data_IF_782217872591
#
_entry.id   IF_782217872591
#
_cell.length_a   1.000
_cell.length_b   1.000
_cell.length_c   1.000
_cell.angle_alpha   90.00
_cell.angle_beta   90.00
_cell.angle_gamma   90.00
#
_symmetry.space_group_name_H-M   'P 1'
#
loop_
_entity.id
_entity.type
_entity.pdbx_description
1 polymer ?
#
# COMPACT_ATOMS: atom_id res chain seq x y z
N UNK A 1 5.38 -29.39 -1.70
CA UNK A 1 3.80 -28.35 -2.47
C UNK A 1 4.74 -27.45 -2.93
N UNK A 2 4.86 -26.53 -4.26
CA UNK A 2 5.66 -25.37 -4.80
C UNK A 2 5.15 -24.02 -3.86
N UNK A 3 5.73 -23.07 -3.76
CA UNK A 3 5.12 -21.91 -3.02
C UNK A 3 4.16 -21.21 -4.05
N UNK A 4 2.92 -20.98 -3.66
CA UNK A 4 2.15 -19.72 -4.52
C UNK A 4 2.34 -18.43 -4.62
N UNK A 5 2.67 -17.58 -5.36
CA UNK A 5 2.73 -16.08 -5.98
C UNK A 5 1.79 -16.15 -6.48
N UNK A 6 1.35 -14.83 -5.49
CA UNK A 6 0.46 -13.76 -5.88
C UNK A 6 0.12 -12.24 -5.85
N UNK A 7 0.46 -11.84 -7.19
CA UNK A 7 0.72 -10.71 -7.48
C UNK A 7 -0.42 -9.85 -7.31
N UNK A 8 -0.08 -8.84 -6.12
CA UNK A 8 -0.91 -7.79 -5.63
C UNK A 8 -1.29 -6.56 -6.43
N UNK A 9 -0.02 -6.42 -7.62
CA UNK A 9 -0.18 -5.16 -8.06
C UNK A 9 -0.57 -4.88 -9.44
N UNK A 10 -1.25 -3.83 -9.27
CA UNK A 10 -2.44 -3.54 -10.05
C UNK A 10 -1.68 -3.13 -11.42
N UNK A 11 -2.29 -3.50 -12.76
CA UNK A 11 -1.81 -2.95 -13.98
C UNK A 11 -1.43 -1.42 -13.96
N UNK A 12 -0.24 -0.59 -14.70
CA UNK A 12 -0.42 0.70 -14.77
C UNK A 12 -0.67 0.81 -16.87
N UNK A 13 -2.10 0.90 -16.39
CA UNK A 13 -2.29 1.40 -18.16
C UNK A 13 -3.43 2.58 -17.92
N UNK A 14 -4.11 2.76 -19.45
CA UNK A 14 -4.79 3.70 -19.85
C UNK A 14 -6.01 3.26 -19.00
N UNK A 15 -6.68 2.39 -18.09
CA UNK A 15 -8.00 2.43 -17.71
C UNK A 15 -7.62 2.92 -16.23
N UNK A 16 -6.12 3.45 -15.36
CA UNK A 16 -5.57 3.13 -14.31
C UNK A 16 -6.67 4.51 -14.14
N UNK A 17 -7.28 4.30 -12.21
CA UNK A 17 -7.62 5.24 -11.50
C UNK A 17 -7.21 6.16 -11.26
N UNK A 18 -7.28 7.64 -11.22
CA UNK A 18 -6.27 8.58 -11.01
C UNK A 18 -6.94 9.30 -9.70
N UNK A 19 -6.91 9.26 -8.86
CA UNK A 19 -7.36 10.26 -7.75
C UNK A 19 -8.06 11.30 -8.01
N UNK A 20 -8.93 12.28 -8.02
CA UNK A 20 -9.48 12.91 -7.90
C UNK A 20 -10.82 13.90 -7.02
N UNK A 21 -10.65 14.96 -5.73
CA UNK A 21 -11.78 15.01 -5.57
C UNK A 21 -12.15 16.54 -5.82
N UNK A 22 -12.53 17.15 -7.26
CA UNK A 22 -12.74 17.52 -7.98
C UNK A 22 -12.54 19.20 -7.52
N UNK A 23 -11.33 19.48 -6.41
CA UNK A 23 -10.87 20.70 -6.67
C UNK A 23 -9.42 20.70 -6.80
N UNK A 24 -8.90 18.99 -6.40
CA UNK A 24 -7.35 18.14 -7.35
C UNK A 24 -7.67 16.89 -7.72
N UNK A 25 -6.53 16.83 -8.52
CA UNK A 25 -6.27 15.38 -9.52
C UNK A 25 -4.80 15.43 -9.12
N UNK A 26 -4.48 13.52 -8.85
CA UNK A 26 -3.24 13.73 -9.01
C UNK A 26 -2.55 13.63 -10.39
N UNK A 27 -1.26 13.47 -10.78
CA UNK A 27 -0.87 13.87 -11.97
C UNK A 27 -1.37 12.26 -12.84
N UNK A 28 -1.64 12.69 -13.68
CA UNK A 28 -2.60 11.37 -15.33
C UNK A 28 -1.01 10.03 -15.35
N UNK A 29 -1.21 9.05 -15.61
CA UNK A 29 0.04 8.38 -16.34
C UNK A 29 -0.15 8.83 -17.70
N UNK A 30 0.86 8.64 -17.73
CA UNK A 30 1.57 9.20 -19.85
C UNK A 30 2.86 8.06 -19.65
N UNK A 31 2.54 7.61 -20.85
CA UNK A 31 3.31 6.63 -21.43
C UNK A 31 3.83 7.01 -22.83
N UNK A 32 5.03 7.40 -22.98
CA UNK A 32 4.97 7.84 -24.85
C UNK A 32 6.34 6.98 -25.52
N UNK A 33 6.26 7.21 -27.03
CA UNK A 33 7.29 6.67 -27.48
C UNK A 33 8.72 7.92 -27.51
N UNK A 34 9.56 7.28 -26.48
CA UNK A 34 10.75 8.38 -27.22
C UNK A 34 11.54 7.96 -28.21
N UNK A 35 12.11 6.91 -28.31
CA UNK A 35 12.68 6.19 -29.61
C UNK A 35 12.10 4.87 -30.15
N UNK A 36 12.68 4.29 -31.60
CA UNK A 36 11.59 3.56 -31.86
C UNK A 36 13.52 2.25 -32.70
N UNK A 37 12.76 1.67 -32.77
CA UNK A 37 13.72 0.39 -33.41
C UNK A 37 14.35 0.48 -34.25
N UNK A 38 13.53 1.19 -35.03
CA UNK A 38 13.51 1.57 -37.08
C UNK A 38 14.76 2.50 -36.82
N UNK A 39 14.81 3.18 -35.89
CA UNK A 39 15.65 4.82 -36.04
C UNK A 39 16.92 4.37 -35.30
N UNK A 40 17.03 3.79 -34.17
CA UNK A 40 18.17 4.43 -33.39
C UNK A 40 18.83 2.58 -32.93
N UNK A 41 17.91 1.38 -33.51
CA UNK A 41 17.79 0.10 -33.00
C UNK A 41 17.71 -0.36 -31.91
N UNK A 42 16.75 0.21 -30.97
CA UNK A 42 16.35 -0.09 -29.75
C UNK A 42 15.21 0.95 -29.78
N UNK A 43 13.88 0.42 -28.77
CA UNK A 43 13.01 1.04 -28.28
C UNK A 43 13.33 1.62 -26.57
N UNK A 44 12.64 3.12 -26.48
CA UNK A 44 12.83 3.49 -25.26
C UNK A 44 11.42 4.08 -25.00
N UNK A 45 11.25 4.02 -23.72
CA UNK A 45 9.59 4.63 -23.50
C UNK A 45 9.38 5.55 -22.60
N UNK A 46 9.13 6.95 -22.42
CA UNK A 46 9.03 7.65 -21.76
C UNK A 46 7.09 7.47 -20.71
N UNK A 47 7.63 7.66 -19.03
CA UNK A 47 6.94 7.39 -18.71
C UNK A 47 6.94 8.78 -17.43
N UNK A 48 5.83 9.09 -17.42
CA UNK A 48 5.25 10.20 -16.61
C UNK A 48 4.40 9.72 -15.50
N UNK A 49 4.14 9.98 -14.26
CA UNK A 49 3.11 9.41 -13.45
C UNK A 49 3.68 10.24 -11.80
N UNK A 50 2.54 10.30 -11.42
CA UNK A 50 2.48 10.96 -9.63
C UNK A 50 2.51 9.63 -8.74
N UNK A 51 3.41 9.92 -7.82
CA UNK A 51 3.71 9.42 -6.41
C UNK A 51 3.00 8.27 -5.90
N UNK A 52 1.71 8.71 -6.17
CA UNK A 52 0.40 7.82 -5.41
C UNK A 52 0.14 6.91 -6.84
N UNK A 53 0.46 6.77 -8.03
CA UNK A 53 -0.29 6.29 -9.03
C UNK A 53 -0.23 4.56 -8.70
N UNK A 54 -0.97 3.76 -9.16
CA UNK A 54 -1.77 2.50 -8.54
C UNK A 54 -1.51 1.88 -7.64
N UNK A 55 -1.02 0.86 -7.78
CA UNK A 55 -0.41 0.34 -6.52
C UNK A 55 1.16 1.05 -5.79
N UNK A 56 1.01 1.72 -4.58
CA UNK A 56 1.70 2.33 -4.55
C UNK A 56 2.26 2.39 -3.09
N UNK A 57 3.20 2.83 -2.06
CA UNK A 57 3.23 3.02 -0.87
C UNK A 57 3.35 4.51 -0.39
N UNK A 58 2.79 5.45 0.59
CA UNK A 58 2.94 6.41 1.24
C UNK A 58 4.17 5.91 2.45
N UNK A 59 4.92 6.98 2.28
CA UNK A 59 5.69 7.77 3.63
C UNK A 59 5.15 8.56 4.23
N UNK A 60 5.36 8.93 5.64
CA UNK A 60 5.02 9.90 6.84
C UNK A 60 4.77 11.52 6.01
N UNK A 61 6.08 11.80 5.05
CA UNK A 61 5.74 13.10 4.35
C UNK A 61 4.59 12.88 3.67
N UNK A 62 3.89 12.23 3.04
CA UNK A 62 2.92 12.17 2.05
C UNK A 62 1.59 13.43 3.45
N UNK A 63 1.12 12.72 4.19
CA UNK A 63 0.28 13.66 5.18
C UNK A 63 1.04 14.47 6.28
N UNK A 64 2.04 14.28 6.46
CA UNK A 64 2.88 14.94 7.50
C UNK A 64 4.26 15.97 7.53
N UNK A 65 3.78 17.25 7.24
CA UNK A 65 5.02 17.96 7.09
C UNK A 65 6.14 17.60 8.28
N UNK A 66 7.31 17.60 7.02
CA UNK A 66 8.39 17.18 7.66
C UNK A 66 8.92 15.49 8.61
N UNK A 67 7.72 14.55 7.80
CA UNK A 67 7.27 13.18 8.13
C UNK A 67 8.74 13.08 6.92
N UNK A 68 9.55 11.36 7.78
CA UNK A 68 10.03 11.03 6.79
C UNK A 68 9.87 10.54 5.43
N UNK A 69 10.49 10.42 4.54
CA UNK A 69 10.65 10.18 2.87
C UNK A 69 10.46 8.68 2.85
N UNK A 70 10.16 8.74 1.44
CA UNK A 70 10.36 7.05 1.30
C UNK A 70 11.77 6.79 1.43
N UNK A 71 12.72 7.38 0.89
CA UNK A 71 14.20 7.30 0.75
C UNK A 71 14.96 6.56 2.58
N UNK A 72 13.75 7.08 3.45
CA UNK A 72 13.80 7.16 5.12
C UNK A 72 13.90 5.33 5.53
N UNK A 73 12.82 4.83 4.78
CA UNK A 73 12.42 3.36 4.97
C UNK A 73 13.89 2.03 4.36
N UNK A 74 14.13 1.14 5.13
CA UNK A 74 15.18 0.32 5.01
C UNK A 74 14.53 -0.43 4.65
N UNK A 75 15.29 -0.92 3.58
CA UNK A 75 14.86 -2.21 1.81
C UNK A 75 14.44 -3.48 2.91
N UNK A 76 15.18 -3.63 3.89
CA UNK A 76 14.63 -5.06 4.83
C UNK A 76 13.12 -4.73 6.00
N UNK A 77 12.39 -3.53 5.58
CA UNK A 77 11.33 -3.08 6.42
C UNK A 77 10.20 -3.69 5.06
N UNK A 78 10.31 -3.58 4.09
CA UNK A 78 9.48 -4.34 2.84
C UNK A 78 9.70 -5.26 2.42
N UNK A 79 9.97 -5.90 3.17
CA UNK A 79 9.74 -7.70 2.81
C UNK A 79 10.02 -8.43 3.80
N UNK A 80 9.42 -9.58 4.29
CA UNK A 80 9.19 -10.41 4.76
C UNK A 80 8.17 -10.98 5.22
N UNK A 81 7.74 -11.83 6.34
CA UNK A 81 6.32 -12.42 7.10
C UNK A 81 5.23 -11.41 6.99
N UNK A 82 4.00 -11.26 7.01
CA UNK A 82 3.06 -10.54 7.72
C UNK A 82 2.12 -11.06 8.47
N UNK A 83 1.31 -10.49 8.84
CA UNK A 83 0.25 -10.45 10.06
C UNK A 83 -0.77 -10.25 9.33
N UNK A 84 -1.59 -11.27 8.60
CA UNK A 84 -2.82 -10.82 8.17
C UNK A 84 -3.92 -10.76 8.98
N UNK A 85 -5.28 -9.49 9.20
CA UNK A 85 -5.67 -8.91 10.00
C UNK A 85 -7.07 -9.33 9.19
N UNK A 86 -8.42 -9.76 8.88
CA UNK A 86 -9.45 -9.44 8.40
C UNK A 86 -10.19 -8.43 9.08
N UNK A 87 -10.50 -7.22 8.19
CA UNK A 87 -11.36 -6.07 8.97
C UNK A 87 -12.40 -6.16 9.32
N UNK A 88 -13.21 -6.68 8.29
CA UNK A 88 -14.64 -6.70 8.44
C UNK A 88 -15.18 -8.10 9.23
N UNK A 89 -14.37 -8.59 10.25
CA UNK A 89 -14.35 -9.23 11.43
C UNK A 89 -14.12 -8.51 12.50
N UNK A 90 -13.01 -7.87 12.52
CA UNK A 90 -12.59 -6.69 13.52
C UNK A 90 -14.00 -5.87 13.87
N UNK A 91 -14.00 -5.20 12.13
CA UNK A 91 -15.27 -3.60 12.83
C UNK A 91 -16.39 -4.49 12.90
N UNK A 92 -16.80 -5.74 13.22
CA UNK A 92 -17.88 -6.25 13.26
C UNK A 92 -17.91 -6.51 15.24
N UNK A 93 -17.08 -7.43 15.48
CA UNK A 93 -16.57 -7.89 16.68
C UNK A 93 -16.21 -6.94 17.53
N UNK A 94 -15.62 -5.53 17.17
CA UNK A 94 -14.92 -4.98 18.23
C UNK A 94 -13.55 -5.31 18.58
N UNK A 95 -13.18 -6.12 18.58
CA UNK A 95 -11.86 -6.83 18.78
C UNK A 95 -10.54 -5.55 18.84
N UNK A 96 -9.78 -5.49 19.61
CA UNK A 96 -8.62 -5.31 20.00
C UNK A 96 -7.16 -5.58 20.22
N UNK A 97 -7.65 -6.80 20.62
CA UNK A 97 -6.09 -7.96 20.52
C UNK A 97 -5.68 -8.78 19.69
N UNK A 98 -4.92 -8.69 18.86
CA UNK A 98 -4.62 -9.28 17.96
C UNK A 98 -3.13 -10.27 17.69
N UNK A 99 -3.64 -11.75 16.96
CA UNK A 99 -2.33 -12.57 16.98
C UNK A 99 -1.13 -11.90 15.88
N UNK A 100 -0.45 -10.62 16.71
CA UNK A 100 0.85 -10.26 15.88
C UNK A 100 1.89 -10.69 16.12
N UNK A 101 2.55 -11.46 15.98
CA UNK A 101 4.22 -12.04 16.35
C UNK A 101 5.41 -11.07 15.49
N UNK A 102 5.51 -9.83 15.93
CA UNK A 102 6.32 -8.70 15.82
C UNK A 102 7.10 -9.00 13.88
N UNK A 103 5.41 -9.56 12.74
CA UNK A 103 5.26 -9.46 11.82
C UNK A 103 6.34 -8.15 11.12
N UNK A 104 7.14 -7.77 10.64
CA UNK A 104 7.46 -6.52 9.70
C UNK A 104 6.08 -5.60 9.10
N UNK A 105 5.54 -6.59 8.33
CA UNK A 105 4.59 -5.90 7.35
C UNK A 105 2.62 -6.52 8.44
N UNK A 106 2.05 -5.21 9.04
CA UNK A 106 0.61 -5.79 8.57
C UNK A 106 -0.31 -5.63 7.52
N UNK A 107 -1.29 -6.49 7.09
CA UNK A 107 -2.24 -6.43 5.70
C UNK A 107 -3.13 -6.91 6.68
N UNK A 108 -4.09 -5.73 6.01
CA UNK A 108 -5.33 -5.30 6.56
C UNK A 108 -6.26 -5.50 5.22
N UNK A 109 -6.66 -7.09 5.64
CA UNK A 109 -7.73 -6.96 4.34
C UNK A 109 -9.51 -7.01 5.13
N UNK A 110 -10.35 -6.57 3.97
CA UNK A 110 -11.80 -5.84 3.57
C UNK A 110 -12.31 -6.21 2.47
N UNK A 111 -13.48 -6.66 2.60
CA UNK A 111 -14.30 -7.01 1.60
C UNK A 111 -14.74 -5.91 0.78
N UNK A 112 -14.58 -4.80 1.21
CA UNK A 112 -15.14 -3.21 0.85
C UNK A 112 -14.69 -2.37 1.38
N UNK A 113 -14.61 -1.20 1.29
CA UNK A 113 -14.16 0.14 2.14
C UNK A 113 -15.05 -0.04 4.03
N UNK A 114 -14.52 -0.26 4.62
CA UNK A 114 -14.40 -0.31 5.90
C UNK A 114 -14.57 0.40 7.26
N UNK A 115 -15.46 1.03 8.03
CA UNK A 115 -15.20 1.92 8.63
C UNK A 115 -14.98 0.99 10.32
N UNK A 116 -13.85 1.27 11.15
CA UNK A 116 -13.42 0.65 12.28
C UNK A 116 -14.06 2.05 13.77
N UNK A 117 -13.52 1.28 14.72
CA UNK A 117 -14.08 2.09 16.26
C UNK A 117 -12.62 3.09 16.38
N UNK A 118 -12.30 3.89 16.83
CA UNK A 118 -11.30 4.72 17.54
C UNK A 118 -10.35 3.69 18.05
N UNK A 119 -11.41 2.69 19.09
CA UNK A 119 -10.48 1.93 19.96
C UNK A 119 -9.95 1.04 19.30
N UNK A 120 -10.53 0.09 18.26
CA UNK A 120 -9.79 -0.61 17.33
C UNK A 120 -8.27 0.26 16.50
N UNK A 121 -8.81 1.11 16.13
CA UNK A 121 -7.80 1.42 15.25
C UNK A 121 -6.46 2.52 16.32
N UNK A 122 -7.08 2.22 17.67
CA UNK A 122 -5.56 2.91 18.30
C UNK A 122 -4.62 1.31 18.70
N UNK A 123 -5.85 0.19 18.77
CA UNK A 123 -4.77 -1.02 19.24
C UNK A 123 -3.81 -0.94 17.73
N UNK A 124 -4.28 -1.53 17.02
CA UNK A 124 -3.68 -1.83 15.57
C UNK A 124 -2.55 -0.81 15.65
N UNK A 125 -3.05 0.63 15.80
CA UNK A 125 -1.58 1.91 15.46
C UNK A 125 -0.46 1.53 16.35
N UNK A 126 -0.84 0.94 18.30
CA UNK A 126 0.20 0.46 19.04
C UNK A 126 0.93 -0.49 18.57
N UNK A 127 0.98 -1.45 17.28
CA UNK A 127 1.46 -2.77 17.00
C UNK A 127 2.90 -1.83 16.43
N UNK A 128 3.99 -2.81 16.70
CA UNK A 128 5.52 -1.74 16.41
C UNK A 128 5.96 -1.95 14.73
N UNK A 129 4.99 -2.88 13.74
CA UNK A 129 5.09 -2.94 12.34
C UNK A 129 4.78 -1.37 12.10
N UNK A 130 6.07 -1.08 10.93
CA UNK A 130 6.33 0.32 10.46
C UNK A 130 5.34 0.00 8.91
N UNK A 131 5.40 -0.93 8.24
CA UNK A 131 4.32 -1.10 6.96
C UNK A 131 2.82 -1.67 7.21
N UNK A 132 2.37 -0.94 6.58
CA UNK A 132 1.02 -1.48 6.50
C UNK A 132 0.60 -1.74 5.08
N UNK A 133 -0.35 -2.43 4.87
CA UNK A 133 -0.82 -2.74 3.53
C UNK A 133 -2.33 -2.92 3.98
N UNK A 134 -3.27 -2.07 3.07
CA UNK A 134 -4.47 -2.17 2.88
C UNK A 134 -5.39 -2.33 1.32
N UNK A 135 -6.60 -3.30 0.95
CA UNK A 135 -7.38 -3.98 0.28
C UNK A 135 -7.84 -2.49 -0.21
N UNK A 136 -8.91 -2.42 0.41
CA UNK A 136 -9.63 -0.92 0.35
C UNK A 136 -9.72 -0.35 1.56
N UNK A 137 -10.14 0.76 1.19
CA UNK A 137 -10.10 2.01 2.04
C UNK A 137 -10.59 1.57 3.19
N UNK A 138 -9.82 2.61 4.55
CA UNK A 138 -10.07 2.04 5.94
C UNK A 138 -10.34 3.66 6.61
N UNK A 139 -11.49 3.55 6.89
CA UNK A 139 -12.02 4.98 8.11
C UNK A 139 -12.09 4.67 9.28
N UNK A 140 -11.93 5.67 10.04
CA UNK A 140 -12.37 5.94 11.44
C UNK A 140 -13.33 6.75 11.72
N UNK A 141 -14.43 6.16 12.61
CA UNK A 141 -15.71 6.37 13.23
C UNK A 141 -15.63 8.00 13.44
N UNK A 142 -16.81 8.32 13.03
CA UNK A 142 -16.46 10.11 13.32
C UNK A 142 -15.48 11.15 13.21
N UNK A 143 -14.38 10.33 12.22
CA UNK A 143 -13.18 11.33 12.01
C UNK A 143 -13.39 11.60 10.59
N UNK A 144 -12.79 12.27 9.98
CA UNK A 144 -12.91 13.14 8.30
C UNK A 144 -11.82 11.72 7.47
N UNK A 145 -12.47 11.44 6.65
CA UNK A 145 -11.84 10.55 5.39
C UNK A 145 -10.04 10.24 5.26
N UNK A 146 -9.53 11.40 6.10
CA UNK A 146 -7.74 11.30 6.03
C UNK A 146 -7.16 11.13 7.23
N UNK A 147 -8.25 10.79 8.24
CA UNK A 147 -7.84 10.85 9.45
C UNK A 147 -7.00 9.20 9.69
N UNK A 148 -7.45 8.40 9.04
CA UNK A 148 -6.26 6.99 9.06
C UNK A 148 -5.05 7.43 8.83
N UNK A 149 -5.11 7.62 7.60
CA UNK A 149 -3.49 7.97 6.78
C UNK A 149 -2.74 8.92 7.78
N UNK A 150 -3.18 10.01 8.18
CA UNK A 150 -2.72 10.77 8.93
C UNK A 150 -1.86 10.71 9.90
N UNK A 151 -3.29 9.42 11.06
CA UNK A 151 -2.65 8.93 12.12
C UNK A 151 -1.20 8.25 12.40
N UNK A 152 -1.16 7.30 10.54
CA UNK A 152 -0.26 6.56 10.54
C UNK A 152 0.88 7.23 9.68
N UNK A 153 1.08 8.38 9.69
CA UNK A 153 2.43 8.99 9.15
C UNK A 153 3.19 9.48 10.51
N UNK A 154 1.88 10.31 11.54
CA UNK A 154 2.05 10.71 12.92
C UNK A 154 3.07 9.79 13.04
N UNK A 155 2.43 8.51 13.29
CA UNK A 155 2.88 7.20 13.70
C UNK A 155 4.42 6.95 13.17
N UNK A 156 4.78 7.63 12.59
CA UNK A 156 5.84 7.27 10.97
C UNK A 156 5.91 5.63 10.75
N UNK A 157 4.97 5.31 10.39
CA UNK A 157 4.33 4.28 9.46
C UNK A 157 4.13 4.52 8.23
N UNK A 158 4.11 3.33 7.38
CA UNK A 158 4.48 3.67 5.84
C UNK A 158 3.03 2.86 5.36
N UNK A 159 2.42 3.19 4.08
CA UNK A 159 1.30 2.91 3.72
C UNK A 159 0.92 2.31 2.46
N UNK A 160 0.94 0.67 2.05
CA UNK A 160 1.07 0.29 0.74
C UNK A 160 -0.80 0.33 0.82
N UNK A 161 -1.00 1.12 -0.56
CA UNK A 161 -2.88 1.05 -0.73
C UNK A 161 -2.97 0.43 -2.44
N UNK A 162 -4.03 0.62 -2.58
CA UNK A 162 -4.35 0.50 -4.09
C UNK A 162 -3.92 -0.81 -4.52
N UNK A 163 -4.10 -1.75 -3.54
CA UNK A 163 -3.55 -3.12 -4.28
C UNK A 163 -4.99 -4.04 -5.00
N UNK A 164 -4.53 -4.88 -5.97
CA UNK A 164 -5.38 -6.10 -6.66
C UNK A 164 -6.51 -6.67 -5.97
N UNK A 165 -7.46 -6.02 -5.46
CA UNK A 165 -8.67 -6.71 -4.84
C UNK A 165 -9.11 -7.77 -4.43
N UNK A 166 -8.93 -8.21 -6.12
CA UNK A 166 -9.43 -9.81 -6.15
C UNK A 166 -8.29 -10.99 -6.26
N UNK A 167 -7.14 -10.63 -6.24
CA UNK A 167 -5.02 -11.19 -5.44
C UNK A 167 -5.54 -11.09 -4.03
N UNK A 168 -6.02 -9.96 -3.70
CA UNK A 168 -5.54 -9.99 -2.26
C UNK A 168 -6.70 -11.26 -1.14
N UNK A 169 -8.02 -10.92 -2.06
CA UNK A 169 -8.44 -12.18 -1.54
C UNK A 169 -8.65 -13.72 -1.46
N UNK A 170 -7.30 -13.56 -2.50
CA UNK A 170 -6.92 -14.92 -2.01
C UNK A 170 -5.45 -15.57 -1.36
N UNK A 171 -5.41 -14.41 -0.39
CA UNK A 171 -3.40 -14.28 0.57
C UNK A 171 -4.05 -15.22 1.44
N UNK A 172 -3.31 -16.03 1.94
CA UNK A 172 -3.85 -16.77 3.44
C UNK A 172 -2.15 -16.31 4.47
N UNK A 173 -2.83 -16.68 5.79
CA UNK A 173 -1.66 -16.08 7.08
C UNK A 173 -0.53 -17.53 6.68
N UNK A 174 0.66 -17.06 6.83
CA UNK A 174 1.82 -18.02 6.76
C UNK A 174 2.84 -17.59 5.71
N UNK A 175 2.53 -16.94 5.06
CA UNK A 175 3.18 -16.20 3.92
C UNK A 175 4.50 -15.58 4.58
N UNK A 176 5.20 -14.48 2.79
CA UNK A 176 6.09 -13.36 2.75
C UNK A 176 5.58 -12.81 1.79
N UNK A 177 5.41 -11.24 2.33
CA UNK A 177 5.03 -10.31 1.11
C UNK A 177 6.42 -9.23 0.81
N UNK A 178 6.36 -9.36 -0.53
CA UNK A 178 7.19 -7.87 -0.60
C UNK A 178 6.60 -6.74 -1.39
N UNK A 179 6.83 -5.88 -0.65
CA UNK A 179 6.43 -4.69 -1.34
C UNK A 179 7.32 -3.15 -1.81
N UNK A 180 7.39 -3.93 -3.08
CA UNK A 180 9.10 -3.20 -3.53
C UNK A 180 8.56 -1.86 -4.15
N UNK A 181 9.13 -0.44 -3.80
CA UNK A 181 9.05 0.62 -4.67
C UNK A 181 10.19 1.09 -5.52
N UNK A 182 9.52 1.65 -6.66
CA UNK A 182 10.85 2.28 -6.71
C UNK A 182 11.36 3.62 -5.99
N UNK A 183 12.82 2.82 -5.92
CA UNK A 183 13.97 3.92 -5.27
C UNK A 183 13.89 5.12 -5.68
N UNK A 184 13.16 5.78 -4.97
CA UNK A 184 12.83 7.49 -5.26
C UNK A 184 13.55 8.52 -3.90
N UNK A 185 14.56 8.80 -4.11
CA UNK A 185 14.71 9.80 -2.48
C UNK A 185 14.15 10.96 -2.56
N UNK A 186 13.97 11.57 -1.64
CA UNK A 186 12.86 13.13 -1.43
C UNK A 186 11.55 12.88 -2.15
N UNK A 187 10.74 11.67 -2.07
CA UNK A 187 9.56 11.80 -2.33
C UNK A 187 8.19 11.04 -1.29
N UNK A 188 7.30 11.47 -1.15
CA UNK A 188 6.20 11.14 -0.22
C UNK A 188 5.91 9.68 -0.37
N UNK A 189 6.40 9.26 -1.48
CA UNK A 189 5.92 7.68 -1.97
C UNK A 189 6.45 7.26 -3.74
N UNK A 190 5.87 6.29 -3.58
CA UNK A 190 6.23 5.53 -5.12
C UNK A 190 5.60 4.40 -5.29
N UNK A 191 5.36 4.30 -6.93
CA UNK A 191 4.66 3.31 -7.06
C UNK A 191 5.38 1.61 -6.67
N UNK A 192 4.77 0.40 -6.30
CA UNK A 192 5.62 -0.43 -6.24
C UNK A 192 5.02 -1.79 -6.50
N UNK A 193 5.61 -2.72 -6.68
CA UNK A 193 5.51 -4.03 -6.88
C UNK A 193 4.73 -4.73 -5.43
N UNK A 194 3.72 -4.96 -6.01
CA UNK A 194 3.57 -5.99 -4.35
C UNK A 194 3.03 -7.49 -4.90
N UNK A 195 4.07 -8.74 -3.88
CA UNK A 195 3.44 -9.85 -4.21
C UNK A 195 3.53 -10.88 -2.97
N UNK A 196 2.89 -11.71 -3.17
CA UNK A 196 2.41 -12.35 -1.98
C UNK A 196 3.11 -13.89 -2.54
N UNK A 197 4.03 -14.13 -1.62
CA UNK A 197 4.68 -15.88 -1.37
C UNK A 197 4.37 -16.62 -0.21
N UNK A 198 3.32 -17.32 -0.76
CA UNK A 198 2.50 -18.23 0.66
C UNK A 198 2.46 -19.84 0.77
N UNK A 199 2.26 -21.06 1.73
CA UNK A 199 1.70 -22.19 0.34
C UNK A 199 1.12 -22.45 -0.29
N UNK A 200 1.34 -22.98 -1.34
CA UNK A 200 0.14 -23.79 -1.92
C UNK A 200 -0.80 -25.07 -1.90
#
# INVERSE_FOLDING_TARGET
>A
MAAEIIDLTRKLDENLYIYSDGTYSNPPLLIEDWCSVQRQGYKVSRVSLGTQCGTHIDAPSHFMEGGADLGALPVEALMGKYCLLDLDEIARSGKTNFDYRDEPILVLRSSAGVEISEEVFNSLLALPCRVWAIVYDVSVRGRDIFHFNRALAEADKYLVENVDEQAAMQVKSGGEILALPLNLIATSGAPCRVVVRQAG
#
